data_IF_802698846437
#
_entry.id   IF_802698846437
#
_cell.length_a   1.000
_cell.length_b   1.000
_cell.length_c   1.000
_cell.angle_alpha   90.00
_cell.angle_beta   90.00
_cell.angle_gamma   90.00
#
_symmetry.space_group_name_H-M   'P 1'
#
loop_
_entity.id
_entity.type
_entity.pdbx_description
1 polymer ?
#
# COMPACT_ATOMS: atom_id res chain seq x y z
N UNK A 1 -13.98 -7.48 -17.86
CA UNK A 1 -15.04 -6.18 -18.67
C UNK A 1 -15.17 -6.65 -20.18
N UNK A 2 -16.47 -7.04 -20.52
CA UNK A 2 -17.00 -7.12 -22.25
C UNK A 2 -16.14 -6.30 -22.79
N UNK A 3 -14.96 -5.08 -22.85
CA UNK A 3 -14.34 -4.67 -23.89
C UNK A 3 -13.35 -4.83 -23.38
N UNK A 4 -12.24 -5.65 -22.44
CA UNK A 4 -11.29 -5.56 -22.21
C UNK A 4 -10.59 -5.64 -23.25
N UNK A 5 -9.68 -5.01 -24.13
CA UNK A 5 -8.98 -5.14 -25.36
C UNK A 5 -7.47 -5.99 -24.99
N UNK A 6 -7.22 -5.89 -23.55
CA UNK A 6 -6.22 -6.64 -23.60
C UNK A 6 -5.14 -6.10 -23.48
N UNK A 7 -5.00 -4.85 -22.90
CA UNK A 7 -3.83 -3.71 -23.31
C UNK A 7 -3.34 -4.32 -21.98
N UNK A 8 -1.88 -3.72 -21.43
CA UNK A 8 -1.49 -3.95 -20.20
C UNK A 8 -0.93 -2.48 -19.90
N UNK A 9 -1.93 -1.89 -18.75
CA UNK A 9 -1.59 -0.31 -18.17
C UNK A 9 -0.16 -0.86 -17.64
N UNK A 10 1.03 -0.47 -18.16
CA UNK A 10 2.14 -0.76 -17.69
C UNK A 10 2.50 1.19 -16.77
N UNK A 11 3.02 0.98 -15.40
CA UNK A 11 3.87 1.86 -14.46
C UNK A 11 4.50 2.90 -15.44
N UNK A 12 4.15 4.22 -15.11
CA UNK A 12 4.74 5.25 -15.78
C UNK A 12 6.01 5.50 -14.54
N UNK A 13 6.07 5.49 -13.48
CA UNK A 13 6.67 5.50 -12.25
C UNK A 13 6.16 4.51 -10.78
N UNK A 14 6.84 4.09 -10.17
CA UNK A 14 6.71 3.14 -8.88
C UNK A 14 7.74 4.13 -7.71
N UNK A 15 7.33 4.83 -6.86
CA UNK A 15 7.91 5.21 -5.74
C UNK A 15 8.26 4.11 -4.40
N UNK A 16 8.45 3.66 -3.83
CA UNK A 16 9.13 2.99 -2.73
C UNK A 16 9.22 4.02 -1.16
N UNK A 17 8.68 4.00 -0.31
CA UNK A 17 8.87 5.09 1.02
C UNK A 17 8.91 3.74 2.26
N UNK A 18 9.60 3.96 2.87
CA UNK A 18 9.74 3.76 4.35
C UNK A 18 9.45 5.17 5.54
N UNK A 19 8.56 4.97 6.39
CA UNK A 19 7.90 5.93 6.83
C UNK A 19 8.33 5.41 8.81
N UNK A 20 8.10 6.19 9.40
CA UNK A 20 8.58 6.27 10.75
C UNK A 20 6.61 5.85 11.55
N UNK A 21 6.94 5.74 12.89
CA UNK A 21 5.87 5.83 13.76
C UNK A 21 5.37 7.21 14.01
N UNK A 22 4.34 7.81 14.29
CA UNK A 22 3.83 8.59 15.30
C UNK A 22 4.53 9.23 16.45
N UNK A 23 4.12 8.02 17.31
CA UNK A 23 4.25 8.18 18.81
C UNK A 23 5.41 7.31 19.10
N UNK A 24 6.19 6.66 18.44
CA UNK A 24 7.41 5.48 18.97
C UNK A 24 8.31 5.60 17.85
N UNK A 25 9.22 5.59 18.33
CA UNK A 25 10.04 4.80 17.42
C UNK A 25 10.71 3.49 17.02
N UNK A 26 10.71 3.10 15.35
CA UNK A 26 11.06 1.99 15.14
C UNK A 26 11.79 0.97 15.31
N UNK A 27 11.66 -0.26 15.39
CA UNK A 27 13.15 -0.92 15.03
C UNK A 27 13.25 -1.25 13.67
N UNK A 28 14.56 -2.01 13.69
CA UNK A 28 14.52 -2.52 12.16
C UNK A 28 13.30 -3.59 11.58
N UNK A 29 12.86 -3.57 10.92
CA UNK A 29 12.30 -4.66 10.11
C UNK A 29 12.42 -5.76 9.67
N UNK A 30 12.21 -7.02 10.36
CA UNK A 30 13.01 -8.36 10.22
C UNK A 30 13.43 -8.83 8.84
N UNK A 31 14.32 -9.80 8.63
CA UNK A 31 14.77 -10.32 7.50
C UNK A 31 13.35 -11.10 7.08
N UNK A 32 12.61 -11.21 5.68
CA UNK A 32 11.94 -12.12 5.18
C UNK A 32 10.70 -12.04 5.60
N UNK A 33 9.80 -10.78 6.26
CA UNK A 33 9.00 -10.15 7.23
C UNK A 33 8.35 -10.18 5.90
N UNK A 34 6.92 -10.84 5.84
CA UNK A 34 5.90 -11.04 4.96
C UNK A 34 4.72 -10.06 5.25
N UNK A 35 4.12 -8.99 4.40
CA UNK A 35 3.30 -8.27 4.92
C UNK A 35 2.05 -8.30 3.11
N UNK A 36 0.70 -8.28 3.88
CA UNK A 36 -0.12 -7.82 3.05
C UNK A 36 -0.80 -6.84 3.25
N UNK A 37 -0.89 -5.79 2.54
CA UNK A 37 -2.34 -4.84 2.71
C UNK A 37 -3.47 -4.92 1.48
N UNK A 38 -4.30 -4.70 2.02
CA UNK A 38 -5.85 -4.57 1.01
C UNK A 38 -6.35 -6.31 0.82
N UNK A 39 -7.53 -6.55 0.14
CA UNK A 39 -7.99 -7.48 0.07
C UNK A 39 -8.52 -7.78 -1.61
N UNK A 40 -7.70 -8.65 -2.17
CA UNK A 40 -8.30 -9.39 -3.18
C UNK A 40 -9.78 -9.98 -3.60
N UNK A 41 -10.30 -10.12 -2.59
CA UNK A 41 -11.91 -10.75 -2.46
C UNK A 41 -12.55 -10.13 -1.49
N UNK A 42 -12.61 -8.97 -1.53
CA UNK A 42 -13.68 -7.87 -0.35
C UNK A 42 -15.02 -7.96 -0.39
N UNK A 43 -15.57 -8.08 -1.56
CA UNK A 43 -17.33 -8.57 -1.91
C UNK A 43 -17.40 -10.02 -1.85
N UNK A 44 -16.73 -11.04 -1.75
CA UNK A 44 -16.97 -11.98 -1.33
C UNK A 44 -16.49 -12.83 0.14
N UNK A 45 -15.91 -12.23 0.88
CA UNK A 45 -15.27 -12.21 1.58
C UNK A 45 -15.42 -11.20 2.69
N UNK A 46 -16.24 -9.90 2.41
CA UNK A 46 -16.23 -8.58 3.42
C UNK A 46 -15.39 -7.89 3.37
N UNK A 47 -15.17 -6.31 3.62
CA UNK A 47 -14.47 -5.41 3.68
C UNK A 47 -13.55 -5.38 4.51
N UNK A 48 -13.78 -5.96 5.68
CA UNK A 48 -12.86 -6.07 6.75
C UNK A 48 -11.13 -5.74 6.49
N UNK A 49 -10.79 -6.59 5.32
CA UNK A 49 -9.07 -6.25 4.77
C UNK A 49 -8.69 -5.64 4.15
N UNK A 50 -9.80 -4.68 3.16
CA UNK A 50 -9.79 -3.90 1.82
C UNK A 50 -9.49 -2.35 2.46
N UNK A 51 -8.33 -2.12 1.38
CA UNK A 51 -7.48 -1.14 1.79
C UNK A 51 -7.26 0.05 0.24
N UNK A 52 -8.28 -0.37 -0.36
CA UNK A 52 -7.62 0.50 -1.73
C UNK A 52 -7.83 1.96 -1.57
N UNK A 53 -7.14 2.58 -1.99
CA UNK A 53 -6.51 4.24 -2.04
C UNK A 53 -6.03 4.48 -3.08
N UNK A 54 -6.91 5.35 -3.92
CA UNK A 54 -6.16 5.76 -5.29
C UNK A 54 -6.27 7.27 -5.02
N UNK A 55 -5.51 8.28 -5.93
CA UNK A 55 -5.53 9.86 -5.91
C UNK A 55 -4.71 10.10 -7.25
N UNK A 56 -4.50 11.03 -7.69
CA UNK A 56 -4.15 11.39 -8.40
C UNK A 56 -2.70 12.33 -8.24
N UNK A 57 -1.73 12.22 -9.40
CA UNK A 57 -0.46 13.36 -8.76
C UNK A 57 -0.68 14.55 -8.66
N UNK A 58 -0.24 15.15 -7.42
CA UNK A 58 -0.17 16.18 -6.92
C UNK A 58 -1.24 16.39 -5.68
N UNK A 59 -2.31 15.14 -5.71
CA UNK A 59 -2.89 15.75 -4.82
C UNK A 59 -2.98 14.47 -3.76
N UNK A 60 -2.13 14.07 -3.07
CA UNK A 60 -1.67 12.90 -2.31
C UNK A 60 -2.48 13.41 -0.80
N UNK A 61 -3.00 14.53 -0.62
CA UNK A 61 -4.42 14.05 0.72
C UNK A 61 -5.71 13.54 0.44
N UNK A 62 -5.87 13.92 -0.93
CA UNK A 62 -7.06 13.26 -1.75
C UNK A 62 -7.50 12.22 -1.92
N UNK A 63 -7.39 10.97 -0.86
CA UNK A 63 -8.00 9.63 -0.96
C UNK A 63 -8.81 9.08 -0.98
N UNK A 64 -9.22 8.11 -2.15
CA UNK A 64 -10.57 7.82 -2.54
C UNK A 64 -10.50 5.38 -2.82
N UNK A 65 -11.50 5.28 -2.36
CA UNK A 65 -11.43 3.69 -2.24
C UNK A 65 -11.75 3.02 -4.54
N UNK A 66 -11.97 4.66 -5.11
CA UNK A 66 -12.76 4.54 -6.31
C UNK A 66 -11.27 4.94 -7.23
N UNK A 67 -11.32 4.80 -8.48
CA UNK A 67 -10.44 5.30 -9.45
C UNK A 67 -10.76 6.76 -10.09
N UNK A 68 -10.01 7.56 -9.75
CA UNK A 68 -10.00 9.04 -10.00
C UNK A 68 -10.51 9.12 -11.42
N UNK A 69 -10.90 10.29 -11.78
CA UNK A 69 -10.85 11.16 -12.90
C UNK A 69 -9.40 12.41 -12.47
N UNK A 70 -8.75 12.15 -12.88
CA UNK A 70 -7.42 13.14 -12.18
C UNK A 70 -7.81 14.33 -13.56
N UNK A 71 -7.16 15.63 -12.94
CA UNK A 71 -7.34 16.60 -13.79
C UNK A 71 -6.52 16.67 -14.87
N UNK A 72 -6.57 17.41 -15.89
CA UNK A 72 -5.40 17.32 -16.75
C UNK A 72 -3.83 17.56 -16.51
N UNK A 73 -3.02 16.40 -17.18
CA UNK A 73 -1.52 16.67 -16.73
C UNK A 73 -0.80 15.74 -14.86
N UNK A 74 -2.37 15.51 -14.85
CA UNK A 74 -1.83 14.55 -13.28
C UNK A 74 -2.39 12.99 -13.72
N UNK A 75 -1.49 12.27 -13.07
CA UNK A 75 -1.09 10.62 -13.25
C UNK A 75 -2.30 10.07 -12.22
N UNK A 76 -2.87 8.93 -12.21
CA UNK A 76 -3.69 8.26 -11.98
C UNK A 76 -2.77 7.47 -10.97
N UNK A 77 -2.71 7.66 -9.18
CA UNK A 77 -1.89 6.86 -9.02
C UNK A 77 -2.49 6.05 -7.61
N UNK A 78 -2.01 5.03 -7.17
CA UNK A 78 -2.44 3.74 -6.47
C UNK A 78 -1.17 3.66 -5.18
N UNK A 79 -2.02 3.99 -4.08
CA UNK A 79 -1.20 4.21 -2.97
C UNK A 79 -1.57 3.27 -1.87
N UNK A 80 -0.42 2.42 -1.22
CA UNK A 80 -0.43 1.00 -0.51
C UNK A 80 0.64 1.14 0.45
N UNK A 81 -0.30 1.94 1.79
CA UNK A 81 0.61 1.36 2.93
C UNK A 81 0.10 -0.01 3.49
N UNK A 82 1.24 -0.23 4.18
CA UNK A 82 1.53 -2.11 4.52
C UNK A 82 1.80 -1.73 6.39
N UNK A 83 1.64 -3.00 6.59
CA UNK A 83 1.17 -2.50 8.32
C UNK A 83 2.41 -2.17 8.66
N UNK A 84 2.30 -1.24 9.93
CA UNK A 84 3.87 -0.73 10.55
C UNK A 84 4.01 -1.11 12.06
N UNK A 85 3.25 -1.93 12.60
CA UNK A 85 3.38 -2.69 13.82
C UNK A 85 4.22 -4.14 13.38
N UNK A 86 4.50 -4.69 14.16
CA UNK A 86 5.08 -6.02 14.27
C UNK A 86 4.95 -6.62 15.68
N UNK A 87 4.56 -8.18 16.03
CA UNK A 87 4.16 -8.71 16.88
C UNK A 87 5.87 -9.43 17.62
N UNK A 88 7.17 -8.56 17.27
CA UNK A 88 8.16 -8.79 17.33
C UNK A 88 8.65 -9.86 17.67
N UNK A 89 8.19 -11.07 16.52
CA UNK A 89 8.40 -12.72 17.11
C UNK A 89 8.45 -13.43 15.53
N UNK A 90 7.40 -13.43 14.99
CA UNK A 90 7.42 -13.93 13.63
C UNK A 90 6.96 -13.40 12.50
N UNK A 91 8.16 -13.53 11.20
CA UNK A 91 8.12 -13.65 10.50
C UNK A 91 6.79 -13.20 8.94
N UNK A 92 6.08 -14.26 9.69
CA UNK A 92 4.80 -14.55 8.80
C UNK A 92 4.13 -15.48 9.83
N UNK A 93 2.50 -15.42 9.25
CA UNK A 93 1.28 -16.00 10.06
C UNK A 93 0.28 -17.26 9.06
N UNK A 94 -0.40 -18.06 9.75
CA UNK A 94 -1.36 -18.60 8.63
C UNK A 94 -2.19 -17.90 7.70
N UNK A 95 -2.36 -16.77 7.89
CA UNK A 95 -3.40 -15.75 6.92
C UNK A 95 -1.97 -14.38 6.79
N UNK A 96 -1.29 -14.72 7.09
CA UNK A 96 -0.26 -13.38 6.27
C UNK A 96 -0.47 -12.04 6.83
N UNK A 97 -1.10 -12.18 8.02
CA UNK A 97 -1.88 -10.59 8.75
C UNK A 97 -1.65 -10.49 10.08
N UNK A 98 -1.92 -11.62 10.81
CA UNK A 98 -1.92 -11.94 12.33
C UNK A 98 -0.74 -11.31 13.48
N UNK A 99 0.16 -11.22 12.51
CA UNK A 99 1.92 -10.79 12.98
C UNK A 99 2.13 -9.73 12.64
N UNK A 100 1.22 -8.78 11.74
CA UNK A 100 1.49 -7.55 11.48
C UNK A 100 0.14 -6.51 11.74
N UNK A 101 0.24 -5.32 12.24
CA UNK A 101 -1.08 -4.50 12.22
C UNK A 101 -0.69 -3.15 11.78
N UNK A 102 -1.65 -2.59 11.51
CA UNK A 102 -1.73 -1.12 11.17
C UNK A 102 -1.48 -0.32 12.71
N UNK A 103 -1.32 0.63 13.19
CA UNK A 103 -1.24 1.29 14.15
C UNK A 103 -2.44 2.20 13.85
N UNK A 104 -2.82 2.63 15.17
CA UNK A 104 -4.19 3.51 15.20
C UNK A 104 -4.19 4.81 14.47
N UNK A 105 -5.67 4.43 13.70
CA UNK A 105 -5.53 6.18 12.83
C UNK A 105 -5.53 7.21 13.60
N UNK A 106 -5.97 7.10 14.67
CA UNK A 106 -5.82 8.74 15.81
C UNK A 106 -4.83 8.80 16.36
N UNK A 107 -4.37 7.57 17.27
CA UNK A 107 -3.12 7.90 18.15
C UNK A 107 -1.83 7.61 17.50
N UNK A 108 -1.62 7.15 16.30
CA UNK A 108 -0.55 6.30 15.94
C UNK A 108 -0.03 5.51 16.62
N UNK A 109 -0.70 4.89 17.55
CA UNK A 109 0.35 3.55 18.30
C UNK A 109 0.17 2.52 17.69
N UNK A 110 1.26 1.34 18.15
CA UNK A 110 1.00 -0.24 17.62
C UNK A 110 0.06 -0.77 18.95
N UNK A 111 -0.66 -1.49 18.34
CA UNK A 111 -1.36 -2.55 18.98
C UNK A 111 -0.73 -2.90 20.23
N UNK A 112 -1.11 -3.08 21.17
CA UNK A 112 -0.40 -4.00 22.73
C UNK A 112 0.22 -5.45 22.61
N UNK A 113 1.17 -5.65 22.46
CA UNK A 113 2.34 -6.67 22.66
C UNK A 113 2.88 -6.23 20.94
N UNK A 114 2.66 -5.50 20.39
CA UNK A 114 3.40 -5.33 18.80
C UNK A 114 4.38 -4.01 19.12
N UNK A 115 5.29 -3.92 18.45
CA UNK A 115 6.42 -2.92 17.98
C UNK A 115 6.08 -2.49 16.79
N UNK A 116 6.98 -0.80 16.91
CA UNK A 116 7.07 -0.36 15.64
C UNK A 116 7.74 -0.47 14.67
N UNK A 117 7.56 -0.59 13.61
CA UNK A 117 8.68 -0.55 12.08
C UNK A 117 8.86 0.40 11.33
N UNK A 118 9.47 0.38 10.33
CA UNK A 118 9.46 1.51 9.13
C UNK A 118 8.29 0.80 8.52
N UNK A 119 6.91 1.45 8.09
CA UNK A 119 5.93 1.50 7.61
C UNK A 119 6.59 1.58 5.93
N UNK A 120 6.33 0.34 5.31
CA UNK A 120 6.52 1.07 3.79
C UNK A 120 5.26 1.43 3.10
N UNK A 121 5.27 2.36 2.19
CA UNK A 121 4.42 3.17 1.39
C UNK A 121 4.97 2.57 -0.28
N UNK A 122 4.26 2.08 -1.10
CA UNK A 122 4.34 2.30 -2.36
C UNK A 122 3.27 3.01 -3.27
N UNK A 123 3.74 3.84 -3.87
CA UNK A 123 2.87 4.43 -4.90
C UNK A 123 3.33 4.34 -6.18
N UNK A 124 2.25 3.86 -6.95
CA UNK A 124 2.77 3.77 -8.45
C UNK A 124 1.45 4.41 -9.21
N UNK A 125 2.28 5.05 -10.08
CA UNK A 125 1.28 6.02 -11.10
C UNK A 125 1.35 5.24 -12.38
N UNK A 126 0.13 6.27 -12.80
CA UNK A 126 0.19 5.02 -14.40
C UNK A 126 -0.11 6.69 -15.70
N UNK A 127 0.09 6.83 -16.83
CA UNK A 127 -0.40 7.77 -17.44
C UNK A 127 -1.58 7.10 -18.17
N UNK A 128 -2.63 6.93 -17.70
CA UNK A 128 -4.00 6.90 -18.50
C UNK A 128 -4.60 8.25 -18.90
N UNK A 129 -5.05 7.67 -20.50
CA UNK A 129 -5.78 9.15 -20.95
C UNK A 129 -6.75 9.52 -20.84
N UNK A 130 -7.34 10.68 -20.21
CA UNK A 130 -8.44 11.28 -19.60
C UNK A 130 -9.49 11.01 -20.13
N UNK A 131 -9.35 11.17 -22.02
CA UNK A 131 -10.76 10.67 -22.34
C UNK A 131 -11.33 8.95 -22.13
N UNK A 132 -10.01 7.98 -21.52
CA UNK A 132 -10.20 6.53 -21.08
C UNK A 132 -10.94 6.60 -19.17
N UNK A 133 -10.43 7.99 -19.10
CA UNK A 133 -10.72 7.90 -17.78
C UNK A 133 -12.15 8.16 -17.54
N UNK A 134 -12.49 9.04 -18.18
CA UNK A 134 -13.99 9.66 -18.20
C UNK A 134 -15.01 8.78 -18.80
N UNK A 135 -14.57 7.67 -19.96
CA UNK A 135 -15.67 6.80 -19.96
C UNK A 135 -15.26 5.40 -19.20
N UNK A 136 -14.44 5.49 -18.03
CA UNK A 136 -14.29 4.28 -16.64
C UNK A 136 -13.71 3.07 -18.01
N UNK A 137 -12.80 3.41 -18.71
CA UNK A 137 -12.52 2.30 -19.22
C UNK A 137 -11.07 1.46 -19.28
N UNK A 138 -11.00 1.75 -17.94
CA UNK A 138 -9.13 1.09 -17.11
C UNK A 138 -9.65 0.24 -16.23
N UNK A 139 -8.57 -0.55 -15.98
CA UNK A 139 -8.60 -1.63 -14.72
C UNK A 139 -7.23 -1.45 -14.28
N UNK A 140 -6.97 -1.31 -12.67
CA UNK A 140 -5.64 -1.77 -12.59
C UNK A 140 -5.53 -2.74 -11.92
N UNK A 141 -6.07 -2.98 -10.96
CA UNK A 141 -5.94 -4.59 -10.35
C UNK A 141 -7.28 -4.79 -9.57
N UNK A 142 -8.03 -5.89 -10.54
CA UNK A 142 -9.35 -6.28 -9.80
C UNK A 142 -9.37 -7.51 -10.17
N UNK A 143 -10.11 -8.49 -9.63
CA UNK A 143 -10.77 -9.80 -10.38
C UNK A 143 -12.08 -10.00 -10.97
N UNK A 144 -12.51 -10.59 -12.37
CA UNK A 144 -13.51 -10.49 -12.48
C UNK A 144 -15.08 -10.58 -11.67
N UNK A 145 -14.08 -11.82 -11.03
CA UNK A 145 -15.02 -12.39 -10.14
C UNK A 145 -15.75 -11.12 -8.86
N UNK A 146 -14.93 -10.11 -8.72
CA UNK A 146 -14.94 -9.20 -7.81
C UNK A 146 -15.83 -7.75 -8.89
N UNK A 147 -15.94 -8.08 -9.59
CA UNK A 147 -16.62 -7.10 -10.95
C UNK A 147 -15.58 -6.36 -11.44
N UNK A 148 -14.16 -6.10 -10.87
CA UNK A 148 -13.65 -5.48 -11.54
C UNK A 148 -13.49 -3.95 -10.65
N UNK A 149 -13.86 -4.20 -9.20
CA UNK A 149 -14.32 -3.60 -8.30
C UNK A 149 -12.64 -2.60 -8.01
N UNK A 150 -12.32 -1.68 -8.02
CA UNK A 150 -10.95 -1.22 -7.65
C UNK A 150 -10.93 -1.03 -6.38
N UNK A 151 -12.37 -1.44 -4.81
CA UNK A 151 -11.99 -1.77 -3.92
C UNK A 151 -11.01 -2.98 -3.41
N UNK A 152 -10.94 -4.07 -4.64
CA UNK A 152 -9.95 -5.03 -4.53
C UNK A 152 -8.83 -5.16 -4.59
N UNK A 153 -8.49 -3.88 -4.43
CA UNK A 153 -6.99 -3.78 -4.89
C UNK A 153 -6.22 -4.06 -3.63
N UNK A 154 -5.14 -4.76 -3.61
CA UNK A 154 -3.96 -5.72 -2.65
C UNK A 154 -2.89 -5.52 -3.24
N UNK A 155 -1.78 -5.71 -2.49
CA UNK A 155 -0.26 -5.99 -2.20
C UNK A 155 0.29 -7.06 -1.77
N UNK A 156 1.44 -7.82 -2.00
CA UNK A 156 2.16 -8.73 -1.22
C UNK A 156 3.51 -7.85 -0.97
N UNK A 157 4.02 -8.22 -0.20
CA UNK A 157 5.47 -7.94 -0.01
C UNK A 157 6.41 -9.09 1.06
N UNK A 158 7.25 -8.97 0.65
CA UNK A 158 9.02 -9.74 1.51
C UNK A 158 9.73 -8.98 1.61
N UNK A 159 10.27 -8.45 2.82
CA UNK A 159 11.46 -7.90 3.33
C UNK A 159 12.35 -8.72 2.54
N UNK A 160 13.06 -8.53 1.41
CA UNK A 160 14.43 -9.26 1.37
C UNK A 160 15.49 -8.20 1.69
N UNK A 161 15.32 -7.46 1.73
CA UNK A 161 16.99 -6.25 2.76
C UNK A 161 17.65 -7.02 3.53
N UNK A 162 18.71 -6.37 3.40
CA UNK A 162 19.86 -7.31 4.42
C UNK A 162 19.44 -6.10 6.20
N UNK A 163 19.63 -6.96 7.04
CA UNK A 163 19.51 -6.49 8.60
C UNK A 163 20.45 -4.86 8.68
N UNK A 164 21.50 -4.90 7.82
CA UNK A 164 21.99 -3.73 7.86
C UNK A 164 21.55 -2.89 7.16
N UNK A 165 20.68 -2.63 6.34
CA UNK A 165 20.00 -1.86 5.40
C UNK A 165 18.98 -1.68 6.29
N UNK A 166 18.34 -2.34 6.56
CA UNK A 166 16.62 -1.89 7.68
C UNK A 166 17.32 -1.35 8.98
N UNK A 167 18.75 -1.53 9.32
CA UNK A 167 18.98 -0.72 10.51
C UNK A 167 19.17 0.77 9.94
N UNK A 168 19.71 0.99 8.94
CA UNK A 168 20.45 2.36 8.13
C UNK A 168 18.72 2.91 8.28
N UNK A 169 17.54 2.37 7.81
CA UNK A 169 16.47 2.97 7.11
C UNK A 169 15.52 3.56 8.62
N UNK A 170 15.44 2.32 9.65
CA UNK A 170 15.35 2.63 10.65
C UNK A 170 16.05 3.76 11.86
N UNK A 171 17.29 3.78 11.50
CA UNK A 171 17.95 5.25 12.19
C UNK A 171 17.62 6.33 11.49
N UNK A 172 17.39 6.11 10.01
CA UNK A 172 17.14 7.30 8.98
C UNK A 172 15.79 8.32 9.47
N UNK A 173 14.68 7.01 9.65
CA UNK A 173 13.13 7.58 9.46
C UNK A 173 13.15 8.13 11.30
N UNK A 174 13.86 7.20 12.58
CA UNK A 174 13.53 7.73 13.75
C UNK A 174 14.11 9.20 13.74
N UNK A 175 14.91 9.71 13.24
CA UNK A 175 16.36 11.06 12.89
C UNK A 175 15.35 11.90 12.21
N UNK A 176 13.83 11.37 11.80
CA UNK A 176 13.09 12.51 11.17
C UNK A 176 13.61 12.81 9.71
N UNK A 177 14.56 12.02 9.07
CA UNK A 177 15.37 12.40 8.20
C UNK A 177 14.44 11.84 6.95
N UNK A 178 14.89 12.55 5.63
CA UNK A 178 14.88 11.57 3.83
C UNK A 178 16.19 11.14 3.91
N UNK A 179 16.11 9.93 3.69
CA UNK A 179 17.64 9.14 3.18
C UNK A 179 17.58 8.18 1.97
N UNK A 180 18.70 8.65 1.26
CA UNK A 180 18.06 7.97 0.03
C UNK A 180 18.48 6.06 -0.10
#
# INVERSE_FOLDING_TARGET
MPNNTGGIVRPASVLIEYRGNAVSKVVPMPKFLRELTGDAKPTSRGPANARATWTCSGFDGRLSDKYPICPEGSRVQRVQDFPGCWDGKNTDSADHRSHVAFADKTTGACPDGFVAIPQLRITISYDIARDVQLRGQFVLDSFPEENHNPFSDHNDYINVNSERQMVKIAACVNAGRRCP
#
